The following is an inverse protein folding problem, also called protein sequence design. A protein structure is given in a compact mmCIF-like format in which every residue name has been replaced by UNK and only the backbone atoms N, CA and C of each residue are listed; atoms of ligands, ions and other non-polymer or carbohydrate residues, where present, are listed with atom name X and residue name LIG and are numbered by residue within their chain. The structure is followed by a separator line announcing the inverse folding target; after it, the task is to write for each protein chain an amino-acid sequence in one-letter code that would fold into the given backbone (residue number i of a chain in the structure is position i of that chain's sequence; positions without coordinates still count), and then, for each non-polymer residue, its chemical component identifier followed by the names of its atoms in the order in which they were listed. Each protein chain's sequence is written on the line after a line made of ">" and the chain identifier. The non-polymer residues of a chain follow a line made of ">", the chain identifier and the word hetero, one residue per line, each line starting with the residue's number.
data_IF_684201619775
#
_entry.id   IF_684201619775
#
_cell.length_a   1.000
_cell.length_b   1.000
_cell.length_c   1.000
_cell.angle_alpha   90.00
_cell.angle_beta   90.00
_cell.angle_gamma   90.00
#
_symmetry.space_group_name_H-M   'P 1'
#
loop_
_entity.id
_entity.type
_entity.pdbx_description
1 polymer ?
#
# COMPACT_ATOMS: atom_id res chain seq x y z
N UNK A 1 7.95 18.32 -8.06
CA UNK A 1 7.24 17.19 -7.19
C UNK A 1 5.97 18.64 -6.54
N UNK A 2 4.50 18.18 -7.05
CA UNK A 2 3.66 19.51 -6.41
C UNK A 2 3.32 19.16 -5.03
N UNK A 3 2.68 20.07 -4.14
CA UNK A 3 2.06 20.00 -2.78
C UNK A 3 0.30 20.22 -2.83
N UNK A 4 -0.14 19.44 -1.73
CA UNK A 4 0.45 19.33 -0.86
C UNK A 4 1.51 17.35 -1.15
N UNK A 5 0.64 16.85 -2.43
CA UNK A 5 0.70 15.59 -2.87
C UNK A 5 1.27 15.83 -4.49
N UNK A 6 1.61 14.30 -4.90
CA UNK A 6 1.84 14.85 -6.21
C UNK A 6 1.45 12.82 -7.11
N UNK A 7 0.26 13.28 -7.68
CA UNK A 7 -0.39 12.75 -8.37
C UNK A 7 0.44 11.03 -8.90
N UNK A 8 1.90 11.49 -9.44
CA UNK A 8 2.10 10.88 -10.26
C UNK A 8 3.24 9.81 -9.26
N UNK A 9 3.38 10.32 -8.34
CA UNK A 9 4.15 9.86 -7.21
C UNK A 9 3.13 8.68 -6.56
N UNK A 10 2.34 9.13 -6.04
CA UNK A 10 0.81 8.21 -5.71
C UNK A 10 1.25 7.18 -6.07
N UNK A 11 0.62 7.38 -7.88
CA UNK A 11 0.40 6.05 -8.68
C UNK A 11 2.20 5.61 -8.89
N UNK A 12 2.50 5.82 -8.85
CA UNK A 12 3.96 5.01 -8.97
C UNK A 12 4.27 4.27 -7.78
N UNK A 13 4.01 4.93 -6.51
CA UNK A 13 4.11 4.01 -4.98
C UNK A 13 3.12 2.72 -5.40
N UNK A 14 1.58 3.02 -5.72
CA UNK A 14 0.74 1.94 -5.88
C UNK A 14 1.20 0.68 -6.74
N UNK A 15 1.82 1.05 -7.79
CA UNK A 15 1.93 0.38 -8.58
C UNK A 15 3.71 -0.38 -8.28
N UNK A 16 4.66 0.28 -7.62
CA UNK A 16 5.58 -0.47 -6.82
C UNK A 16 5.00 -1.54 -5.43
N UNK A 17 3.94 -0.79 -4.75
CA UNK A 17 3.20 -2.12 -4.32
C UNK A 17 2.70 -3.10 -4.54
N UNK A 18 1.39 -2.78 -5.84
CA UNK A 18 1.23 -4.13 -6.65
C UNK A 18 2.45 -4.90 -6.91
N UNK A 19 3.54 -4.72 -7.45
CA UNK A 19 4.56 -5.06 -8.19
C UNK A 19 4.97 -6.21 -7.15
N UNK A 20 5.20 -5.61 -5.77
CA UNK A 20 6.09 -6.16 -4.33
C UNK A 20 4.12 -6.95 -3.88
N UNK A 21 3.77 -7.03 -4.04
CA UNK A 21 2.31 -8.07 -3.18
C UNK A 21 2.46 -9.38 -4.65
N UNK A 22 2.70 -9.04 -5.53
CA UNK A 22 2.80 -9.85 -7.05
C UNK A 22 3.68 -10.86 -6.49
N UNK A 23 5.23 -10.13 -6.38
CA UNK A 23 6.71 -10.88 -6.61
C UNK A 23 6.78 -11.47 -5.11
N UNK A 24 6.04 -11.23 -4.34
CA UNK A 24 6.72 -11.62 -2.96
C UNK A 24 5.47 -12.59 -2.35
N UNK A 25 4.36 -12.77 -2.65
CA UNK A 25 3.23 -13.13 -2.49
C UNK A 25 2.60 -12.59 -1.03
N UNK A 26 3.08 -11.46 -0.68
CA UNK A 26 2.24 -10.85 0.18
C UNK A 26 0.90 -10.61 0.30
N UNK A 27 0.02 -10.82 1.27
CA UNK A 27 -1.46 -11.05 1.68
C UNK A 27 -1.97 -9.53 1.21
N UNK A 28 -1.52 -8.46 1.99
CA UNK A 28 -1.41 -7.59 2.31
C UNK A 28 -0.72 -6.35 1.67
N UNK A 29 -0.54 -5.54 1.22
CA UNK A 29 0.54 -4.13 0.87
C UNK A 29 -0.65 -2.84 1.33
N UNK A 30 0.04 -2.09 1.72
CA UNK A 30 -0.43 -0.76 2.24
C UNK A 30 0.84 0.32 1.32
N UNK A 31 0.26 1.37 0.75
CA UNK A 31 1.15 2.64 0.23
C UNK A 31 0.36 3.63 1.11
N UNK A 32 1.52 4.65 1.41
CA UNK A 32 1.25 6.11 1.70
C UNK A 32 2.53 6.77 1.71
N UNK A 33 2.14 8.24 0.99
CA UNK A 33 3.43 9.08 0.51
C UNK A 33 4.67 8.42 -0.55
N UNK A 34 5.90 8.12 0.77
CA UNK A 34 6.76 7.34 0.34
C UNK A 34 6.82 6.06 0.48
N UNK A 35 5.83 5.56 1.87
CA UNK A 35 6.54 4.45 2.57
C UNK A 35 5.51 3.27 2.01
N UNK A 36 5.97 2.06 2.34
CA UNK A 36 5.20 0.91 2.06
C UNK A 36 5.08 0.14 2.97
N UNK A 37 3.83 -0.95 3.59
CA UNK A 37 3.86 -1.96 4.36
C UNK A 37 3.48 -3.34 3.63
N UNK A 38 4.58 -4.07 3.83
CA UNK A 38 3.56 -5.71 3.24
C UNK A 38 3.97 -6.11 4.55
N UNK A 39 2.71 -7.34 3.96
CA UNK A 39 2.20 -8.52 5.22
C UNK A 39 2.41 -9.76 4.75
N UNK A 40 2.60 -10.66 5.10
CA UNK A 40 2.97 -11.63 5.28
C UNK A 40 2.60 -12.62 6.44
N UNK A 41 1.70 -13.77 6.23
CA UNK A 41 1.87 -15.04 7.02
C UNK A 41 2.24 -16.29 7.18
N UNK A 42 2.36 -17.27 7.59
CA UNK A 42 2.87 -18.65 7.75
C UNK A 42 1.87 -19.57 7.80
N UNK A 43 1.52 -20.18 6.84
CA UNK A 43 0.18 -21.54 6.86
C UNK A 43 1.06 -22.18 8.28
N UNK A 44 0.19 -23.30 9.04
CA UNK A 44 0.31 -24.18 9.68
C UNK A 44 1.77 -25.26 9.05
N UNK A 45 1.81 -25.14 7.67
CA UNK A 45 2.76 -26.36 6.85
C UNK A 45 4.01 -25.19 6.52
N UNK A 46 3.87 -23.85 6.61
CA UNK A 46 4.89 -22.79 6.57
C UNK A 46 5.19 -22.79 5.27
N UNK A 47 4.42 -23.27 4.30
CA UNK A 47 4.53 -23.35 2.76
C UNK A 47 4.44 -22.00 2.13
N UNK A 48 3.67 -20.96 2.63
CA UNK A 48 3.32 -19.52 1.42
C UNK A 48 4.10 -18.40 2.13
N UNK A 49 5.70 -18.47 2.90
CA UNK A 49 6.29 -17.21 3.36
C UNK A 49 7.06 -17.16 2.39
N UNK A 50 7.55 -15.86 1.72
CA UNK A 50 8.68 -15.38 0.89
C UNK A 50 9.61 -15.88 2.04
N UNK A 51 10.51 -16.62 0.99
CA UNK A 51 11.90 -17.10 1.44
C UNK A 51 11.81 -17.92 2.61
N UNK A 52 11.01 -18.83 2.85
CA UNK A 52 10.59 -19.62 4.23
C UNK A 52 10.72 -18.51 4.99
N UNK A 53 10.66 -17.28 5.11
CA UNK A 53 10.61 -16.86 6.28
C UNK A 53 12.42 -16.43 6.60
N UNK A 54 12.51 -16.85 6.14
CA UNK A 54 14.10 -16.06 5.93
C UNK A 54 14.54 -14.67 5.87
N UNK A 55 14.56 -13.73 7.32
CA UNK A 55 14.02 -12.46 7.30
C UNK A 55 15.12 -11.19 6.51
N UNK A 56 16.37 -11.76 6.90
CA UNK A 56 17.51 -11.05 5.79
C UNK A 56 17.01 -11.10 4.37
N UNK A 57 16.91 -12.50 4.20
CA UNK A 57 16.47 -12.59 2.69
C UNK A 57 15.54 -11.96 2.13
N UNK A 58 14.54 -11.96 3.21
CA UNK A 58 13.08 -11.11 3.06
C UNK A 58 13.55 -9.48 2.82
N UNK A 59 14.22 -8.47 3.68
CA UNK A 59 14.46 -7.73 3.95
C UNK A 59 15.44 -7.04 2.60
N UNK A 60 16.41 -7.92 2.17
CA UNK A 60 17.51 -7.31 1.10
C UNK A 60 16.96 -7.76 -0.38
N UNK A 61 15.87 -8.83 -0.43
CA UNK A 61 15.24 -8.66 -1.86
C UNK A 61 13.87 -7.65 -1.76
N UNK A 62 13.03 -7.29 -1.03
CA UNK A 62 12.53 -6.22 -0.83
C UNK A 62 12.44 -4.90 -1.07
N UNK A 63 13.84 -4.80 -0.44
CA UNK A 63 14.65 -3.04 -0.58
C UNK A 63 15.04 -3.52 -2.14
N UNK A 64 15.62 -4.31 -2.50
CA UNK A 64 15.85 -4.43 -4.02
C UNK A 64 15.02 -4.51 -4.87
N UNK A 65 14.03 -5.16 -5.29
CA UNK A 65 13.09 -5.26 -5.51
C UNK A 65 11.91 -3.40 -6.03
N UNK A 66 11.89 -3.30 -4.36
CA UNK A 66 11.46 -1.77 -4.64
C UNK A 66 11.98 -0.77 -5.01
N UNK A 67 13.06 -0.69 -4.68
CA UNK A 67 14.42 0.36 -5.27
C UNK A 67 14.31 0.10 -6.93
N UNK A 68 14.33 -1.04 -7.35
CA UNK A 68 14.31 -1.25 -9.04
C UNK A 68 12.98 -0.81 -9.55
N UNK A 69 12.20 -1.19 -9.18
CA UNK A 69 10.95 -0.72 -10.04
C UNK A 69 10.48 0.26 -9.40
N UNK A 70 10.63 1.39 -8.18
CA UNK A 70 10.48 2.51 -8.13
C UNK A 70 11.10 3.65 -9.13
N UNK A 71 12.76 2.72 -9.44
CA UNK A 71 13.64 3.40 -10.03
C UNK A 71 13.16 3.63 -11.25
N UNK A 72 12.56 2.84 -11.82
CA UNK A 72 12.12 2.16 -12.98
C UNK A 72 10.89 2.81 -13.76
N UNK A 73 9.79 3.35 -12.64
CA UNK A 73 9.19 4.48 -13.11
C UNK A 73 9.67 5.60 -12.76
N UNK A 74 10.42 6.08 -11.67
CA UNK A 74 10.90 7.51 -12.04
C UNK A 74 11.95 8.04 -12.75
N UNK A 75 12.52 7.55 -13.65
CA UNK A 75 13.10 7.58 -14.70
C UNK A 75 12.40 8.14 -15.69
N UNK A 76 11.03 7.58 -15.96
CA UNK A 76 10.32 7.78 -16.98
C UNK A 76 9.51 9.24 -16.51
N UNK A 77 9.20 9.10 -15.13
CA UNK A 77 7.90 10.35 -14.63
C UNK A 77 9.27 11.87 -14.18
N UNK A 78 10.27 11.40 -14.13
CA UNK A 78 11.12 12.52 -13.54
C UNK A 78 12.51 12.22 -13.82
N UNK A 79 13.55 12.41 -14.96
CA UNK A 79 14.63 11.80 -15.42
C UNK A 79 15.53 13.07 -14.72
N UNK A 80 15.25 13.67 -15.19
CA UNK A 80 16.36 14.90 -14.51
C UNK A 80 16.70 15.10 -12.69
N UNK A 81 15.55 14.63 -12.18
CA UNK A 81 15.87 14.32 -10.89
C UNK A 81 16.44 13.11 -10.67
N UNK A 82 16.26 11.83 -11.08
CA UNK A 82 17.01 10.97 -10.92
C UNK A 82 19.19 11.02 -11.20
N UNK A 83 18.80 11.88 -12.47
CA UNK A 83 20.39 11.89 -12.75
C UNK A 83 21.09 12.78 -11.87
N UNK A 84 20.55 13.62 -10.52
CA UNK A 84 21.09 14.26 -9.71
C UNK A 84 21.32 13.55 -8.70
N UNK A 85 19.98 12.60 -8.06
CA UNK A 85 20.07 11.58 -7.06
C UNK A 85 19.22 10.28 -7.32
N UNK A 86 20.00 8.96 -7.14
CA UNK A 86 18.97 7.58 -7.76
C UNK A 86 18.10 7.53 -6.21
N UNK A 87 16.72 7.47 -6.15
CA UNK A 87 16.35 7.07 -5.02
C UNK A 87 16.89 5.86 -4.29
N UNK A 88 16.55 5.84 -3.55
CA UNK A 88 16.88 4.34 -2.94
C UNK A 88 15.90 4.44 -2.00
N UNK A 89 15.36 2.84 -1.18
CA UNK A 89 14.76 2.69 0.00
C UNK A 89 15.57 1.72 0.94
N UNK A 90 15.21 2.20 2.45
CA UNK A 90 15.44 0.87 3.38
C UNK A 90 14.06 -0.48 3.14
N UNK A 91 14.38 -1.31 4.33
CA UNK A 91 13.83 -2.09 4.68
C UNK A 91 13.79 -2.58 5.88
N UNK A 92 12.93 -2.81 7.04
CA UNK A 92 12.75 -3.43 8.52
C UNK A 92 11.47 -4.32 8.55
N UNK A 93 11.59 -5.36 9.02
CA UNK A 93 10.82 -6.86 9.07
C UNK A 93 10.92 -6.66 10.75
N UNK A 94 9.32 -6.83 11.05
CA UNK A 94 8.98 -7.37 12.61
C UNK A 94 7.77 -8.41 12.47
N UNK A 95 8.36 -9.35 13.43
CA UNK A 95 7.76 -10.61 13.70
C UNK A 95 6.47 -9.82 14.32
N UNK A 96 5.21 -10.35 14.45
CA UNK A 96 4.13 -10.00 14.88
C UNK A 96 3.34 -11.49 15.71
N UNK A 97 2.99 -11.35 17.16
CA UNK A 97 2.58 -12.75 17.44
C UNK A 97 1.48 -13.34 17.14
N UNK A 98 0.32 -12.85 16.47
CA UNK A 98 -0.49 -12.61 15.92
C UNK A 98 -1.30 -11.56 14.80
N UNK A 99 -2.30 -12.71 14.00
CA UNK A 99 -3.04 -11.75 13.33
C UNK A 99 -3.93 -10.26 13.89
N UNK A 100 -4.00 -10.33 15.13
CA UNK A 100 -5.07 -9.05 15.83
C UNK A 100 -3.54 -7.88 15.94
N UNK A 101 -1.96 -8.26 16.17
CA UNK A 101 -1.43 -7.27 16.67
C UNK A 101 -1.22 -6.57 15.13
N UNK A 102 -0.81 -8.02 14.28
CA UNK A 102 -0.25 -7.24 12.94
C UNK A 102 -1.83 -6.73 11.85
N UNK A 103 -2.73 -6.61 12.01
CA UNK A 103 -3.77 -6.09 12.08
C UNK A 103 -3.45 -4.59 12.63
N UNK A 104 -3.36 -4.64 13.98
CA UNK A 104 -3.73 -3.53 14.78
C UNK A 104 -2.01 -2.43 14.03
N UNK A 105 -0.85 -2.93 13.65
CA UNK A 105 0.61 -2.28 13.21
C UNK A 105 -0.19 -1.69 11.71
N UNK A 106 -0.84 -2.12 11.50
CA UNK A 106 -1.67 -1.22 9.85
C UNK A 106 -2.46 -0.17 10.10
N UNK A 107 -3.26 -0.86 10.97
CA UNK A 107 -4.10 0.15 12.00
C UNK A 107 -3.39 1.20 12.29
N UNK A 108 -2.27 1.57 13.00
CA UNK A 108 -1.29 2.00 13.59
C UNK A 108 -0.68 2.79 11.97
N UNK A 109 -0.11 2.45 11.17
CA UNK A 109 0.30 3.23 10.25
C UNK A 109 -0.91 3.94 8.97
N UNK A 110 -2.14 3.37 9.02
CA UNK A 110 -2.78 4.25 8.30
C UNK A 110 -3.43 5.67 9.19
N UNK A 111 -3.45 5.16 10.64
CA UNK A 111 -3.88 6.79 11.32
C UNK A 111 -2.82 7.87 11.29
N UNK A 112 -1.42 6.74 11.11
CA UNK A 112 -0.57 8.05 11.16
C UNK A 112 -0.43 8.74 9.86
N UNK A 113 -0.89 8.16 8.43
CA UNK A 113 -0.90 8.10 7.51
C UNK A 113 -1.82 9.92 7.33
N UNK A 114 -3.05 9.69 7.99
CA UNK A 114 -4.19 10.59 7.96
C UNK A 114 -3.66 11.72 8.64
N UNK A 115 -3.07 11.72 10.30
CA UNK A 115 -2.78 12.49 10.31
C UNK A 115 -1.82 13.42 9.60
N UNK A 116 -0.84 12.66 9.13
CA UNK A 116 0.30 13.30 8.50
C UNK A 116 0.33 13.78 7.01
N UNK A 117 -1.18 13.53 6.38
CA UNK A 117 -1.79 14.16 5.48
C UNK A 117 -2.44 15.61 5.82
N UNK A 118 -2.77 15.70 6.95
CA UNK A 118 -3.02 17.39 7.28
C UNK A 118 -2.49 17.82 7.66
N UNK A 119 -1.03 17.36 8.32
CA UNK A 119 -0.20 18.36 8.81
C UNK A 119 0.55 19.00 6.96
N UNK A 120 0.55 17.37 6.34
CA UNK A 120 1.05 18.40 4.95
C UNK A 120 0.30 19.07 4.12
N UNK A 121 -1.02 18.41 4.45
CA UNK A 121 -1.79 19.59 3.57
C UNK A 121 -1.90 21.22 4.17
N UNK A 122 -1.86 21.61 5.24
CA UNK A 122 -1.17 22.34 6.30
C UNK A 122 -0.45 23.11 5.75
N UNK A 123 1.06 22.64 5.82
CA UNK A 123 2.15 22.85 5.66
C UNK A 123 2.48 23.63 3.89
N UNK A 124 1.62 23.27 3.16
CA UNK A 124 1.34 23.74 1.56
C UNK A 124 0.61 24.80 1.75
N UNK A 125 0.13 25.70 2.81
CA UNK A 125 -0.45 26.70 2.76
C UNK A 125 -0.11 28.10 3.63
N UNK A 126 0.20 27.38 5.40
CA UNK A 126 1.14 27.97 5.83
C UNK A 126 2.73 27.41 6.71
N UNK A 127 2.97 28.64 6.84
CA UNK A 127 4.47 28.64 7.38
C UNK A 127 4.98 27.64 8.82
N UNK A 128 5.35 27.09 8.94
CA UNK A 128 6.69 26.32 9.95
C UNK A 128 5.94 27.04 11.46
N UNK A 129 6.49 28.25 11.34
CA UNK A 129 6.16 29.09 12.66
C UNK A 129 4.63 28.96 12.87
N UNK A 130 3.89 29.42 11.72
CA UNK A 130 2.11 28.99 12.47
C UNK A 130 1.50 27.86 12.76
N UNK A 131 2.24 27.01 12.39
CA UNK A 131 1.77 25.59 12.78
C UNK A 131 2.31 25.16 13.30
N UNK A 132 2.99 25.65 14.94
CA UNK A 132 3.66 25.00 15.83
C UNK A 132 2.70 25.32 17.03
N UNK A 133 2.93 23.91 17.57
CA UNK A 133 1.85 24.04 19.09
C UNK A 133 0.07 23.68 18.51
N UNK A 134 0.06 23.10 16.71
CA UNK A 134 -1.04 23.44 16.38
C UNK A 134 -1.37 22.51 16.53
N UNK A 135 -2.93 21.56 16.77
CA UNK A 135 -2.89 20.13 16.72
C UNK A 135 -4.19 19.92 15.44
N UNK A 136 -4.51 18.46 15.10
CA UNK A 136 -4.97 18.47 13.74
C UNK A 136 -6.09 18.88 13.58
N UNK A 137 -6.91 19.44 14.47
CA UNK A 137 -8.48 19.77 13.66
C UNK A 137 -7.98 20.98 13.64
N UNK A 138 -7.39 22.30 14.52
CA UNK A 138 -7.00 23.06 14.62
C UNK A 138 -6.29 23.37 13.11
N UNK A 139 -5.91 23.01 12.48
CA UNK A 139 -5.21 22.32 11.30
C UNK A 139 -6.46 22.76 10.11
N UNK A 140 -7.16 22.12 9.67
CA UNK A 140 -7.89 21.83 9.13
C UNK A 140 -9.07 22.81 9.02
N UNK A 141 -9.71 23.33 10.38
CA UNK A 141 -10.33 24.80 10.85
C UNK A 141 -9.14 25.61 9.96
N UNK A 142 -8.20 26.01 9.95
CA UNK A 142 -7.21 26.97 9.70
C UNK A 142 -7.59 26.51 8.31
N UNK A 143 -7.13 25.75 7.00
CA UNK A 143 -7.21 25.25 6.06
C UNK A 143 -8.47 25.95 5.64
N UNK A 144 -9.81 25.46 6.21
CA UNK A 144 -10.89 25.88 5.71
C UNK A 144 -11.13 27.63 5.60
N UNK A 145 -10.64 28.08 6.96
CA UNK A 145 -10.74 29.20 6.60
C UNK A 145 -10.01 30.19 5.42
N UNK A 146 -8.43 29.43 5.12
CA UNK A 146 -7.45 29.68 3.94
C UNK A 146 -8.79 29.49 2.64
N UNK A 147 -9.95 28.74 2.10
CA UNK A 147 -10.59 28.08 1.35
C UNK A 147 -10.04 26.89 0.99
N UNK A 148 -9.33 26.44 1.88
CA UNK A 148 -8.63 25.21 1.36
C UNK A 148 -9.92 24.11 1.48
N UNK A 149 -10.70 22.90 1.86
CA UNK A 149 -11.40 22.10 2.09
C UNK A 149 -10.45 20.88 2.04
N UNK A 150 -10.49 20.68 3.11
CA UNK A 150 -9.59 19.30 3.34
C UNK A 150 -10.14 18.03 3.45
N UNK A 151 -11.94 17.75 3.23
CA UNK A 151 -12.01 16.64 2.73
C UNK A 151 -12.07 16.32 1.61
N UNK A 152 -12.07 17.42 0.67
CA UNK A 152 -11.81 17.22 -1.08
C UNK A 152 -10.67 16.68 -1.73
N UNK A 153 -9.76 16.43 -0.63
CA UNK A 153 -8.63 15.72 -1.07
C UNK A 153 -8.78 14.19 -1.20
N UNK A 154 -8.44 13.80 -2.23
CA UNK A 154 -8.40 12.25 -2.76
C UNK A 154 -7.89 11.18 -1.71
N UNK A 155 -8.36 10.25 -1.08
CA UNK A 155 -8.19 9.42 -0.07
C UNK A 155 -7.22 8.88 -0.59
N UNK A 156 -6.49 8.38 -1.66
CA UNK A 156 -5.24 7.88 -1.57
C UNK A 156 -4.39 8.76 -0.67
N UNK A 157 -4.43 10.21 -0.68
CA UNK A 157 -3.55 11.47 -0.07
C UNK A 157 -3.90 11.29 1.25
N UNK A 158 -4.94 10.90 1.37
CA UNK A 158 -5.63 11.24 3.15
C UNK A 158 -5.41 9.78 3.81
N UNK A 159 -6.20 8.42 3.14
CA UNK A 159 -5.73 7.53 3.86
C UNK A 159 -4.83 6.41 3.46
N UNK A 160 -3.81 6.61 2.25
CA UNK A 160 -3.19 5.48 1.65
C UNK A 160 -3.74 4.48 0.73
N UNK A 161 -3.39 3.77 0.67
CA UNK A 161 -4.05 2.25 -0.65
C UNK A 161 -3.85 1.21 0.01
N UNK A 162 -4.91 0.63 0.14
CA UNK A 162 -4.48 -1.02 0.19
C UNK A 162 -4.36 -1.55 -1.19
N UNK A 163 -3.28 -2.79 -1.19
CA UNK A 163 -3.47 -3.48 -2.58
C UNK A 163 -3.44 -5.02 -1.74
N UNK A 164 -4.08 -5.82 -2.46
CA UNK A 164 -3.91 -7.39 -2.35
C UNK A 164 -3.89 -8.23 -3.58
N UNK A 165 -3.92 -9.28 -3.45
CA UNK A 165 -3.86 -10.40 -4.77
C UNK A 165 -5.11 -11.19 -4.45
N UNK A 166 -6.21 -11.17 -5.44
CA UNK A 166 -7.25 -11.61 -5.81
C UNK A 166 -7.58 -12.77 -6.82
N UNK A 167 -7.80 -14.11 -5.93
CA UNK A 167 -8.06 -14.96 -7.40
C UNK A 167 -9.33 -14.79 -7.93
N UNK A 168 -9.46 -15.44 -9.41
CA UNK A 168 -10.53 -15.44 -10.02
C UNK A 168 -11.02 -16.42 -10.98
N UNK A 169 -11.69 -17.28 -11.46
CA UNK A 169 -11.91 -18.40 -12.50
C UNK A 169 -12.05 -18.06 -13.77
N UNK A 170 -11.56 -18.31 -14.35
CA UNK A 170 -11.26 -17.79 -15.76
C UNK A 170 -11.81 -19.00 -16.52
N UNK A 171 -13.02 -18.91 -17.63
CA UNK A 171 -12.92 -19.86 -18.86
C UNK A 171 -11.50 -20.06 -19.37
N UNK A 172 -11.26 -21.04 -19.82
CA UNK A 172 -10.36 -21.96 -20.62
C UNK A 172 -10.54 -22.62 -21.97
N UNK A 173 -10.83 -22.33 -22.85
CA UNK A 173 -11.37 -22.47 -24.20
C UNK A 173 -10.20 -21.71 -25.11
N UNK A 174 -9.11 -22.96 -24.66
CA UNK A 174 -7.80 -23.52 -25.65
C UNK A 174 -7.95 -24.64 -26.79
N UNK A 175 -7.56 -24.89 -27.73
CA UNK A 175 -7.99 -25.86 -28.39
C UNK A 175 -6.80 -26.35 -28.77
N UNK A 176 -5.66 -25.74 -28.01
CA UNK A 176 -4.20 -26.41 -27.51
C UNK A 176 -4.15 -27.84 -26.80
N UNK A 177 -5.42 -27.18 -25.89
CA UNK A 177 -5.07 -28.13 -24.73
C UNK A 177 -6.05 -29.43 -24.85
N UNK A 178 -4.90 -30.62 -24.72
CA UNK A 178 -6.05 -31.70 -24.77
C UNK A 178 -6.98 -32.38 -24.29
N UNK A 179 -8.33 -32.65 -24.47
CA UNK A 179 -9.27 -32.71 -24.10
C UNK A 179 -9.18 -33.37 -21.89
N UNK A 180 -8.49 -34.55 -22.07
CA UNK A 180 -8.10 -35.22 -20.84
C UNK A 180 -7.50 -33.80 -19.85
N UNK A 181 -6.83 -32.98 -20.54
CA UNK A 181 -5.95 -32.39 -19.36
C UNK A 181 -7.04 -30.68 -19.18
N UNK A 182 -7.83 -30.33 -20.13
CA UNK A 182 -9.12 -29.62 -19.18
C UNK A 182 -9.89 -29.29 -18.21
N UNK A 183 -9.77 -30.11 -17.61
CA UNK A 183 -10.52 -31.07 -16.48
C UNK A 183 -12.15 -29.96 -17.09
N UNK A 184 -12.40 -29.00 -16.02
CA UNK A 184 -13.83 -28.44 -15.90
C UNK A 184 -13.93 -27.82 -17.20
N UNK A 185 -13.09 -27.28 -17.41
CA UNK A 185 -12.74 -25.90 -18.55
C UNK A 185 -12.63 -24.56 -17.92
N UNK A 186 -12.15 -24.74 -16.90
CA UNK A 186 -11.60 -23.24 -16.07
C UNK A 186 -10.26 -23.48 -15.07
N UNK A 187 -9.87 -22.10 -15.25
CA UNK A 187 -8.65 -22.39 -14.42
C UNK A 187 -8.76 -20.73 -13.33
N UNK A 188 -8.30 -21.54 -12.21
CA UNK A 188 -7.78 -20.60 -11.13
C UNK A 188 -6.91 -19.28 -11.81
N UNK A 189 -6.37 -17.95 -11.68
CA UNK A 189 -5.78 -16.65 -12.03
C UNK A 189 -5.89 -15.50 -10.74
N UNK A 190 -4.82 -15.38 -10.53
CA UNK A 190 -4.62 -13.99 -9.72
C UNK A 190 -3.98 -13.01 -10.16
N UNK A 191 -4.91 -11.96 -9.67
CA UNK A 191 -4.61 -10.34 -9.97
C UNK A 191 -4.44 -9.55 -8.94
N UNK A 192 -3.49 -8.15 -8.79
CA UNK A 192 -3.83 -7.79 -7.97
C UNK A 192 -4.43 -6.41 -7.93
N UNK A 193 -5.34 -6.16 -6.97
CA UNK A 193 -6.05 -5.19 -6.97
C UNK A 193 -6.03 -3.77 -5.88
N UNK A 194 -6.45 -2.44 -6.18
CA UNK A 194 -6.54 -1.83 -5.28
C UNK A 194 -7.82 -2.29 -4.47
N UNK A 195 -7.90 -2.03 -2.72
CA UNK A 195 -9.10 -2.31 -2.48
C UNK A 195 -9.58 -0.66 -1.77
N UNK A 196 -10.76 -0.27 -2.11
CA UNK A 196 -11.50 0.74 -1.79
C UNK A 196 -11.49 0.57 -0.05
N UNK A 197 -10.60 0.99 0.88
CA UNK A 197 -11.06 0.78 2.39
C UNK A 197 -11.51 2.46 3.35
N UNK A 198 -10.86 3.37 2.55
CA UNK A 198 -11.22 4.91 3.16
C UNK A 198 -10.51 4.48 4.79
N UNK A 199 -10.81 4.86 5.50
CA UNK A 199 -10.11 4.78 7.15
C UNK A 199 -10.35 3.55 7.78
N UNK A 200 -8.96 2.59 7.61
CA UNK A 200 -8.76 1.10 8.53
C UNK A 200 -10.03 0.83 9.82
N UNK A 201 -9.95 2.07 10.56
CA UNK A 201 -10.49 2.27 12.13
C UNK A 201 -11.68 1.87 11.40
N UNK A 202 -12.96 2.33 10.67
CA UNK A 202 -14.09 2.26 10.67
C UNK A 202 -14.52 0.54 9.94
N UNK A 203 -13.00 -0.31 9.87
CA UNK A 203 -13.56 -1.58 9.48
C UNK A 203 -13.42 -2.44 10.47
N UNK A 204 -14.93 -3.16 10.77
CA UNK A 204 -14.99 -4.07 11.92
C UNK A 204 -14.41 -5.19 11.90
N UNK A 205 -14.21 -6.22 10.66
CA UNK A 205 -13.57 -7.53 10.31
C UNK A 205 -12.04 -7.40 9.47
N UNK A 206 -11.65 -6.15 10.21
CA UNK A 206 -9.98 -5.88 9.96
C UNK A 206 -8.97 -7.37 9.87
N UNK A 207 -9.00 -7.90 10.72
CA UNK A 207 -7.98 -9.64 10.76
C UNK A 207 -8.67 -10.17 10.00
N UNK A 208 -10.13 -10.45 9.22
CA UNK A 208 -10.57 -11.21 7.89
C UNK A 208 -10.15 -10.68 6.44
N UNK A 209 -10.52 -9.14 6.60
CA UNK A 209 -10.08 -8.46 5.45
C UNK A 209 -8.78 -8.27 4.92
N UNK A 210 -7.98 -8.32 6.09
CA UNK A 210 -6.21 -8.37 5.68
C UNK A 210 -6.23 -9.96 5.56
N UNK A 211 -6.18 -10.90 6.07
CA UNK A 211 -5.43 -12.19 5.95
C UNK A 211 -6.17 -13.37 5.14
N UNK A 212 -7.40 -13.16 5.38
CA UNK A 212 -8.70 -14.13 4.63
C UNK A 212 -9.38 -13.75 3.19
N UNK A 213 -9.05 -12.17 2.66
CA UNK A 213 -9.36 -11.62 2.25
C UNK A 213 -11.10 -11.42 2.11
N UNK A 214 -11.53 -11.42 2.67
CA UNK A 214 -13.08 -10.96 2.89
C UNK A 214 -12.97 -9.29 2.58
N UNK A 215 -14.32 -9.00 1.87
CA UNK A 215 -14.49 -7.25 2.01
C UNK A 215 -14.56 -6.48 3.08
N UNK A 216 -14.24 -5.40 3.13
CA UNK A 216 -14.01 -4.31 4.28
C UNK A 216 -15.69 -4.51 4.65
N UNK A 217 -15.93 -4.62 6.28
CA UNK A 217 -16.99 -4.16 6.84
C UNK A 217 -17.20 -3.22 7.66
N UNK A 218 -17.70 -1.80 7.02
CA UNK A 218 -17.72 -0.84 7.55
C UNK A 218 -19.26 -0.19 8.29
N UNK A 219 -18.83 0.66 9.47
CA UNK A 219 -20.23 1.10 10.05
C UNK A 219 -21.30 1.46 9.29
#
# INVERSE_FOLDING_TARGET
>A
MKKPYDEKMSELMIDVTKYLVKETGAVMGYTQSDEISLVWYADENRQNIFFDGRVQKILSNVTSLCTARFLYGAIKNWPDLCDRKLPTFDCRGISMPDFGEASNMLLYRSMDAYKNSISMAAHSVFGHKKLQKVNGQQKIEMLKEAGVDFEAYPDFFKFGTFVRSEKFVVGVDDPNIPVEFRGDGTCIRSRVVEVDVGQLVDVKNRVRFIFHGEKPEKE
#
